data_IF_365959938780
#
_entry.id   IF_365959938780
#
_cell.length_a   1.000
_cell.length_b   1.000
_cell.length_c   1.000
_cell.angle_alpha   90.00
_cell.angle_beta   90.00
_cell.angle_gamma   90.00
#
_symmetry.space_group_name_H-M   'P 1'
#
loop_
_entity.id
_entity.type
_entity.pdbx_description
1 polymer ?
#
# COMPACT_ATOMS: atom_id res chain seq x y z
N UNK A 1 -15.10 77.88 36.77
CA UNK A 1 -14.80 77.71 35.18
C UNK A 1 -14.85 76.34 34.32
N UNK A 2 -15.51 76.28 33.04
CA UNK A 2 -15.75 75.14 32.40
C UNK A 2 -14.02 74.70 31.80
N UNK A 3 -14.10 73.63 31.70
CA UNK A 3 -13.47 72.81 30.36
C UNK A 3 -13.75 71.12 30.41
N UNK A 4 -15.11 70.95 29.95
CA UNK A 4 -15.30 68.99 29.38
C UNK A 4 -14.03 69.01 28.19
N UNK A 5 -13.58 67.51 28.27
CA UNK A 5 -13.15 66.56 27.29
C UNK A 5 -13.15 65.37 27.58
N UNK A 6 -13.87 65.13 26.81
CA UNK A 6 -14.56 63.42 26.33
C UNK A 6 -13.10 63.23 25.83
N UNK A 7 -12.75 61.50 25.86
CA UNK A 7 -12.12 60.58 24.99
C UNK A 7 -11.66 59.36 26.25
N UNK A 8 -11.85 57.84 25.99
CA UNK A 8 -12.26 57.50 24.53
C UNK A 8 -12.84 56.15 24.51
N UNK A 9 -13.25 54.98 24.84
CA UNK A 9 -13.44 53.80 25.28
C UNK A 9 -12.52 53.08 24.40
N UNK A 10 -12.05 52.60 23.85
CA UNK A 10 -11.54 51.82 22.43
C UNK A 10 -12.05 50.45 22.73
N UNK A 11 -13.56 50.22 22.47
CA UNK A 11 -14.04 48.56 22.35
C UNK A 11 -13.13 47.87 20.95
N UNK A 12 -12.22 47.60 21.08
CA UNK A 12 -11.69 46.50 19.93
C UNK A 12 -12.32 45.45 20.12
N UNK A 13 -13.06 45.69 18.51
CA UNK A 13 -14.34 44.54 18.21
C UNK A 13 -12.99 44.24 17.00
N UNK A 14 -12.62 43.22 17.73
CA UNK A 14 -12.17 42.06 16.67
C UNK A 14 -13.00 41.01 16.15
N UNK A 15 -13.11 41.58 14.63
CA UNK A 15 -13.74 41.08 13.51
C UNK A 15 -13.36 39.90 12.61
N UNK A 16 -12.91 38.73 13.96
CA UNK A 16 -12.20 37.33 13.11
C UNK A 16 -13.31 37.63 12.08
N UNK A 17 -12.69 37.60 10.85
CA UNK A 17 -13.32 36.94 9.40
C UNK A 17 -13.08 35.48 9.49
N UNK A 18 -14.38 35.09 10.15
CA UNK A 18 -14.53 33.36 9.62
C UNK A 18 -14.91 33.37 8.20
N UNK A 19 -13.23 32.87 7.86
CA UNK A 19 -13.50 32.51 6.82
C UNK A 19 -14.11 31.03 6.77
N UNK A 20 -15.10 31.18 6.72
CA UNK A 20 -15.92 29.47 6.31
C UNK A 20 -15.29 29.20 5.33
N UNK A 21 -14.52 28.05 5.74
CA UNK A 21 -14.11 26.89 4.51
C UNK A 21 -15.41 26.66 4.11
N UNK A 22 -16.08 27.14 2.68
CA UNK A 22 -17.04 26.40 2.08
C UNK A 22 -16.87 24.94 2.18
N UNK A 23 -17.79 23.96 3.18
CA UNK A 23 -17.87 22.95 3.33
C UNK A 23 -18.26 22.21 2.20
N UNK A 24 -17.48 21.48 1.71
CA UNK A 24 -17.58 20.90 -0.53
C UNK A 24 -18.83 20.04 0.13
N UNK A 25 -19.83 20.42 -0.49
CA UNK A 25 -20.97 19.49 -0.94
C UNK A 25 -20.44 18.27 -0.76
N UNK A 26 -21.55 17.39 0.30
CA UNK A 26 -21.44 16.21 0.68
C UNK A 26 -21.89 15.55 -1.00
N UNK A 27 -20.59 14.32 -1.13
CA UNK A 27 -21.16 13.78 -2.22
C UNK A 27 -22.83 13.10 -2.18
N UNK A 28 -23.21 13.64 -3.68
CA UNK A 28 -24.71 12.62 -4.12
C UNK A 28 -24.66 11.47 -4.14
N UNK A 29 -25.60 10.59 -3.17
CA UNK A 29 -26.05 9.40 -3.49
C UNK A 29 -26.60 8.84 -4.85
N UNK A 30 -26.29 8.17 -5.40
CA UNK A 30 -25.48 6.62 -4.72
C UNK A 30 -23.75 6.64 -5.22
N UNK A 31 -22.79 6.30 -4.35
CA UNK A 31 -21.74 6.18 -4.65
C UNK A 31 -21.12 4.77 -5.15
N UNK A 32 -20.85 5.13 -6.20
CA UNK A 32 -20.12 3.36 -6.53
C UNK A 32 -18.50 3.49 -6.14
N UNK A 33 -18.09 2.51 -5.42
CA UNK A 33 -16.94 2.15 -4.80
C UNK A 33 -16.39 0.80 -5.43
N UNK A 34 -15.47 0.55 -6.49
CA UNK A 34 -14.47 -0.48 -7.20
C UNK A 34 -13.71 -0.73 -6.75
N UNK A 35 -12.98 -1.79 -6.29
CA UNK A 35 -11.73 -2.67 -5.97
C UNK A 35 -11.36 -3.03 -7.51
N UNK A 36 -10.61 -3.30 -7.94
CA UNK A 36 -10.05 -3.74 -9.19
C UNK A 36 -8.39 -4.32 -8.65
N UNK A 37 -8.11 -5.39 -8.69
CA UNK A 37 -6.89 -6.28 -8.44
C UNK A 37 -6.11 -6.38 -10.15
N UNK A 38 -5.11 -5.70 -10.10
CA UNK A 38 -4.65 -5.22 -11.78
C UNK A 38 -3.37 -6.35 -11.72
N UNK A 39 -2.52 -6.71 -10.24
CA UNK A 39 -1.62 -7.38 -10.23
C UNK A 39 -1.51 -7.75 -8.79
N UNK A 40 -1.38 -9.28 -8.36
CA UNK A 40 -0.94 -10.13 -9.66
C UNK A 40 -2.08 -10.05 -10.11
N UNK A 41 -2.53 -11.35 -11.11
CA UNK A 41 -3.54 -11.79 -11.90
C UNK A 41 -3.70 -13.33 -11.39
N UNK A 42 -5.04 -13.66 -11.56
CA UNK A 42 -5.61 -15.34 -10.96
C UNK A 42 -5.07 -16.23 -12.74
N UNK A 43 -4.49 -17.34 -11.90
CA UNK A 43 -4.03 -18.39 -12.66
C UNK A 43 -2.38 -17.78 -13.55
N UNK A 44 -1.76 -16.73 -13.41
CA UNK A 44 -0.71 -16.93 -14.05
C UNK A 44 0.38 -16.71 -13.11
N UNK A 45 1.19 -17.02 -14.01
CA UNK A 45 2.40 -17.54 -13.43
C UNK A 45 3.90 -16.38 -13.54
N UNK A 46 4.30 -15.70 -12.54
CA UNK A 46 5.31 -14.68 -12.47
C UNK A 46 6.89 -15.06 -12.38
N UNK A 47 7.84 -14.61 -12.56
CA UNK A 47 8.92 -14.67 -12.02
C UNK A 47 9.23 -14.13 -10.70
N UNK A 48 10.17 -14.91 -9.93
CA UNK A 48 10.23 -14.10 -8.11
C UNK A 48 11.43 -13.28 -8.38
N UNK A 49 10.50 -11.67 -8.75
CA UNK A 49 11.27 -11.16 -8.62
C UNK A 49 11.20 -10.36 -7.42
N UNK A 50 12.22 -9.20 -7.08
CA UNK A 50 12.43 -8.46 -5.43
C UNK A 50 12.60 -6.86 -5.90
N UNK A 51 11.70 -6.61 -5.14
CA UNK A 51 10.43 -7.03 -4.50
C UNK A 51 9.39 -6.95 -5.24
N UNK A 52 8.21 -8.10 -4.90
CA UNK A 52 6.93 -8.62 -5.39
C UNK A 52 5.79 -7.40 -5.06
N UNK A 53 5.78 -6.74 -6.41
CA UNK A 53 4.51 -5.95 -6.24
C UNK A 53 3.10 -6.61 -6.04
N UNK A 54 2.11 -5.72 -5.01
CA UNK A 54 0.55 -6.10 -5.17
C UNK A 54 -0.28 -5.11 -5.24
N UNK A 55 -0.40 -4.64 -6.15
CA UNK A 55 -1.39 -3.55 -6.84
C UNK A 55 -2.88 -3.74 -6.92
N UNK A 56 -3.53 -2.73 -6.30
CA UNK A 56 -5.15 -2.32 -6.65
C UNK A 56 -5.25 -1.00 -7.25
N UNK A 57 -6.46 -1.22 -7.75
CA UNK A 57 -7.10 0.00 -8.08
C UNK A 57 -8.56 0.39 -7.27
N UNK A 58 -9.11 1.52 -6.81
CA UNK A 58 -10.17 1.63 -6.32
C UNK A 58 -10.58 2.95 -7.11
N UNK A 59 -11.84 2.49 -7.48
CA UNK A 59 -12.74 3.49 -8.74
C UNK A 59 -13.59 4.48 -7.55
N UNK A 60 -13.91 5.84 -7.54
CA UNK A 60 -14.70 6.04 -6.80
C UNK A 60 -14.57 5.95 -5.25
N UNK A 61 -13.21 6.12 -4.93
CA UNK A 61 -12.78 6.33 -3.87
C UNK A 61 -12.85 7.45 -2.90
N UNK A 62 -12.58 8.42 -3.76
CA UNK A 62 -12.57 9.83 -3.52
C UNK A 62 -13.60 10.84 -2.70
N UNK A 63 -15.09 10.11 -3.47
CA UNK A 63 -16.06 10.19 -2.72
C UNK A 63 -16.25 9.27 -1.74
N UNK A 64 -16.10 7.70 -1.86
CA UNK A 64 -16.39 6.71 -0.95
C UNK A 64 -15.73 6.89 1.30
N UNK A 65 -14.16 7.87 0.64
CA UNK A 65 -12.96 8.32 1.46
C UNK A 65 -14.14 8.46 2.92
N UNK A 66 -14.54 9.66 2.48
CA UNK A 66 -15.47 10.33 4.16
C UNK A 66 -16.22 9.09 4.85
N UNK A 67 -16.55 8.63 3.85
CA UNK A 67 -17.91 7.11 4.87
C UNK A 67 -17.38 6.14 5.11
N UNK A 68 -15.33 5.88 5.50
CA UNK A 68 -15.41 4.47 6.25
C UNK A 68 -15.29 3.24 5.72
N UNK A 69 -14.11 2.98 4.62
CA UNK A 69 -14.18 1.87 4.31
C UNK A 69 -12.08 1.58 4.48
N UNK A 70 -11.75 0.10 4.61
CA UNK A 70 -10.89 -0.45 4.54
C UNK A 70 -10.35 -1.62 3.80
N UNK A 71 -9.65 -1.64 3.00
CA UNK A 71 -9.19 -2.71 1.88
C UNK A 71 -8.36 -3.31 2.94
N UNK A 72 -7.87 -4.63 2.98
CA UNK A 72 -6.99 -5.29 3.60
C UNK A 72 -6.81 -6.44 2.73
N UNK A 73 -5.38 -6.85 3.05
CA UNK A 73 -5.17 -8.24 1.55
C UNK A 73 -3.97 -8.76 2.85
N UNK A 74 -4.30 -10.36 2.18
CA UNK A 74 -3.37 -11.35 2.60
C UNK A 74 -2.61 -12.15 1.68
N UNK A 75 -0.91 -11.98 1.19
CA UNK A 75 -0.27 -13.06 0.50
C UNK A 75 -0.23 -14.33 1.05
N UNK A 76 -0.25 -15.26 0.95
CA UNK A 76 0.11 -16.56 1.36
C UNK A 76 0.50 -17.55 0.69
N UNK A 77 1.80 -18.61 1.03
CA UNK A 77 2.10 -19.74 0.26
C UNK A 77 1.03 -20.53 0.62
N UNK A 78 0.59 -21.26 -1.48
CA UNK A 78 -0.48 -22.34 -0.77
C UNK A 78 0.11 -23.24 -0.53
N UNK A 79 -0.03 -23.98 0.50
CA UNK A 79 0.25 -24.83 1.01
C UNK A 79 -0.50 -26.04 0.52
N UNK A 80 0.46 -27.03 0.23
CA UNK A 80 -0.54 -28.63 0.43
C UNK A 80 -0.04 -29.47 1.25
N UNK A 81 -0.55 -30.23 2.07
CA UNK A 81 -0.10 -30.99 3.44
C UNK A 81 0.92 -31.77 3.13
N UNK A 82 1.90 -31.86 4.13
CA UNK A 82 2.32 -31.69 5.07
C UNK A 82 2.71 -30.32 5.90
N UNK A 83 2.94 -29.75 5.17
CA UNK A 83 3.64 -28.76 5.74
C UNK A 83 2.82 -27.98 7.46
N UNK A 84 3.53 -27.54 8.00
CA UNK A 84 3.11 -26.84 9.70
C UNK A 84 2.42 -25.86 9.41
N UNK A 85 1.24 -25.25 9.55
CA UNK A 85 0.95 -23.55 9.70
C UNK A 85 1.65 -22.78 9.67
N UNK A 86 2.70 -23.28 10.79
CA UNK A 86 3.37 -22.01 11.43
C UNK A 86 4.81 -21.84 10.48
N UNK A 87 4.96 -22.68 9.27
CA UNK A 87 6.07 -22.51 8.84
C UNK A 87 5.14 -21.73 6.90
N UNK A 88 4.28 -21.41 6.65
CA UNK A 88 3.86 -20.79 5.85
C UNK A 88 4.25 -19.36 5.74
N UNK A 89 4.75 -18.93 4.56
CA UNK A 89 5.24 -18.04 4.75
C UNK A 89 4.02 -16.66 4.75
N UNK A 90 4.03 -15.71 5.10
CA UNK A 90 2.52 -14.71 5.00
C UNK A 90 3.25 -12.98 5.35
N UNK A 91 2.37 -12.55 4.87
CA UNK A 91 2.46 -11.04 4.26
C UNK A 91 1.19 -10.44 4.99
N UNK A 92 0.68 -9.16 5.15
CA UNK A 92 -0.41 -8.44 4.82
C UNK A 92 -0.34 -6.78 4.69
N UNK A 93 -1.75 -6.45 4.11
CA UNK A 93 -1.18 -4.97 3.71
C UNK A 93 -2.97 -4.39 4.27
N UNK A 94 -3.02 -3.30 4.46
CA UNK A 94 -3.93 -2.35 4.09
C UNK A 94 -4.12 -1.19 3.51
N UNK A 95 -5.21 -0.63 2.85
CA UNK A 95 -5.97 0.64 2.58
C UNK A 95 -6.66 1.04 3.34
N UNK A 96 -7.01 2.47 3.54
CA UNK A 96 -5.62 2.89 4.21
C UNK A 96 -4.61 2.11 5.11
N UNK A 97 -3.61 2.88 5.30
CA UNK A 97 -2.71 1.65 6.36
C UNK A 97 -3.25 1.47 7.71
N UNK A 98 -3.67 2.89 8.21
CA UNK A 98 -4.29 2.93 9.33
C UNK A 98 -6.01 3.13 9.47
N UNK A 99 -6.76 2.41 10.43
CA UNK A 99 -8.23 2.29 10.77
C UNK A 99 -8.57 2.12 9.38
N UNK A 100 -9.86 2.95 9.22
CA UNK A 100 -10.41 3.14 8.03
C UNK A 100 -10.43 4.23 7.57
N UNK A 101 -11.04 4.64 6.29
CA UNK A 101 -10.81 5.86 5.28
C UNK A 101 -11.48 6.88 6.25
N UNK A 102 -10.69 8.09 6.21
CA UNK A 102 -11.63 9.18 7.08
C UNK A 102 -11.16 10.47 6.46
N UNK A 103 -12.30 11.83 6.82
CA UNK A 103 -11.17 13.02 5.75
C UNK A 103 -11.73 13.31 4.69
N UNK A 104 -11.09 14.10 3.74
CA UNK A 104 -10.74 13.55 2.59
C UNK A 104 -9.05 12.91 1.72
N UNK A 105 -9.61 12.14 1.04
CA UNK A 105 -8.24 11.59 -0.14
C UNK A 105 -7.57 12.44 -0.33
N UNK A 106 -6.02 12.53 0.19
CA UNK A 106 -5.05 13.88 -0.62
C UNK A 106 -4.21 12.71 -1.02
N UNK A 107 -4.01 12.61 -2.68
CA UNK A 107 -4.34 13.10 -3.61
C UNK A 107 -5.96 12.64 -3.56
N UNK A 108 -7.02 13.63 -4.47
CA UNK A 108 -8.27 13.26 -4.78
C UNK A 108 -7.90 12.43 -5.63
N UNK A 109 -7.24 11.82 -6.03
CA UNK A 109 -6.79 11.30 -8.04
C UNK A 109 -7.63 10.02 -8.09
N UNK A 110 -8.23 9.92 -9.06
CA UNK A 110 -9.11 8.68 -9.55
C UNK A 110 -8.32 7.92 -10.72
N UNK A 111 -8.07 6.81 -10.74
CA UNK A 111 -8.24 5.62 -9.81
C UNK A 111 -7.44 6.01 -8.50
N UNK A 112 -7.67 5.88 -7.27
CA UNK A 112 -6.72 5.57 -5.80
C UNK A 112 -6.11 4.41 -6.64
N UNK A 113 -4.48 4.25 -6.74
CA UNK A 113 -3.80 2.96 -6.65
C UNK A 113 -3.45 2.94 -5.05
N UNK A 114 -3.12 1.37 -4.61
CA UNK A 114 -3.03 1.10 -3.90
C UNK A 114 -1.81 0.14 -4.33
N UNK A 115 -0.74 0.91 -3.96
CA UNK A 115 0.89 -0.44 -4.50
C UNK A 115 1.57 -0.49 -3.30
N UNK A 116 1.39 -1.59 -2.95
CA UNK A 116 2.47 -1.95 -1.76
C UNK A 116 3.44 -3.22 -2.76
N UNK A 117 4.66 -3.47 -1.80
CA UNK A 117 5.75 -4.18 -1.90
C UNK A 117 6.05 -5.07 -1.07
N UNK A 118 6.47 -6.39 -1.45
CA UNK A 118 6.74 -7.79 -0.51
C UNK A 118 8.09 -8.66 -0.97
N UNK A 119 9.02 -8.60 0.02
CA UNK A 119 9.77 -9.37 -0.08
C UNK A 119 10.05 -11.14 0.27
N UNK A 120 8.15 -11.11 0.63
CA UNK A 120 8.30 -12.53 0.92
C UNK A 120 8.43 -13.61 0.01
N UNK A 121 8.62 -13.30 -1.38
CA UNK A 121 8.95 -14.48 -2.29
C UNK A 121 10.47 -14.79 -2.09
N UNK A 122 11.41 -13.43 -1.59
CA UNK A 122 12.85 -13.95 -1.87
C UNK A 122 13.09 -15.16 -0.76
N UNK A 123 12.73 -15.49 0.41
CA UNK A 123 12.84 -16.35 1.08
C UNK A 123 12.31 -17.43 1.25
N UNK A 124 12.00 -18.30 0.11
CA UNK A 124 10.95 -19.12 0.13
C UNK A 124 10.95 -19.93 -0.89
N UNK A 125 10.66 -21.70 -0.87
CA UNK A 125 11.00 -22.18 -1.57
C UNK A 125 9.19 -22.89 -2.66
N UNK A 126 8.23 -21.52 -2.01
CA UNK A 126 7.01 -21.84 -2.34
C UNK A 126 6.93 -21.43 -3.58
N UNK A 127 6.04 -22.11 -4.77
CA UNK A 127 6.07 -21.92 -6.35
C UNK A 127 4.32 -21.35 -6.47
N UNK A 128 3.75 -21.84 -5.63
CA UNK A 128 2.35 -21.48 -5.36
C UNK A 128 1.86 -20.17 -4.06
N UNK A 129 0.62 -19.28 -4.69
CA UNK A 129 0.64 -18.67 -3.51
C UNK A 129 -0.75 -18.23 -3.69
N UNK A 130 -1.55 -17.74 -2.70
CA UNK A 130 -2.98 -17.45 -2.63
C UNK A 130 -2.99 -15.53 -2.30
N UNK A 131 -3.40 -15.40 -2.92
CA UNK A 131 -4.03 -13.49 -2.60
C UNK A 131 -5.21 -13.40 -1.53
N UNK A 132 -5.38 -13.22 -0.84
CA UNK A 132 -6.69 -13.35 -0.57
C UNK A 132 -7.50 -11.62 0.31
N UNK A 133 -8.19 -10.99 0.05
CA UNK A 133 -8.52 -9.45 0.21
C UNK A 133 -10.06 -9.63 0.87
N UNK A 134 -10.22 -8.37 1.79
CA UNK A 134 -11.34 -8.14 2.33
C UNK A 134 -11.53 -6.75 2.55
N UNK A 135 -12.85 -6.32 1.93
CA UNK A 135 -13.56 -4.99 2.12
C UNK A 135 -14.14 -4.36 3.66
N UNK A 136 -14.13 -4.03 4.22
CA UNK A 136 -14.96 -3.72 5.56
C UNK A 136 -15.27 -2.45 5.68
N UNK A 137 -16.61 -1.86 5.66
CA UNK A 137 -17.06 -0.49 5.57
C UNK A 137 -17.26 -0.36 7.35
N UNK A 138 -16.78 0.96 8.21
CA UNK A 138 -16.74 1.61 9.51
C UNK A 138 -17.94 1.21 9.88
N UNK A 139 -18.97 1.78 9.51
CA UNK A 139 -20.55 1.51 10.15
C UNK A 139 -21.70 1.83 9.16
N UNK A 140 -22.31 0.85 8.82
CA UNK A 140 -23.46 0.30 7.84
C UNK A 140 -24.59 0.50 8.82
N UNK A 141 -25.86 0.78 8.35
CA UNK A 141 -27.09 1.03 8.90
C UNK A 141 -27.56 -0.42 8.96
N UNK A 142 -27.19 -1.63 9.00
CA UNK A 142 -27.75 -2.70 9.16
C UNK A 142 -28.24 -2.95 10.67
N UNK A 143 -29.29 -3.83 10.58
CA UNK A 143 -30.06 -3.85 11.98
C UNK A 143 -29.29 -5.40 12.62
N UNK A 144 -28.08 -5.19 13.15
CA UNK A 144 -27.29 -6.32 13.47
C UNK A 144 -25.93 -6.40 13.97
N UNK A 145 -25.35 -7.14 14.56
CA UNK A 145 -24.14 -6.84 15.37
C UNK A 145 -23.26 -7.12 14.10
N UNK A 146 -23.55 -7.71 12.84
CA UNK A 146 -22.94 -8.16 11.71
C UNK A 146 -22.47 -6.70 11.10
N UNK A 147 -21.57 -6.60 10.74
CA UNK A 147 -20.80 -5.75 9.48
C UNK A 147 -20.67 -6.05 8.54
N UNK A 148 -21.09 -4.69 7.44
CA UNK A 148 -20.50 -5.26 6.24
C UNK A 148 -19.14 -5.88 6.10
N UNK A 149 -19.06 -6.83 5.53
CA UNK A 149 -17.70 -7.40 5.33
C UNK A 149 -17.74 -8.46 4.16
N UNK A 150 -16.66 -8.17 3.45
CA UNK A 150 -16.55 -9.15 2.18
C UNK A 150 -15.16 -9.54 1.94
N UNK A 151 -14.82 -11.09 1.27
CA UNK A 151 -13.44 -11.44 1.34
C UNK A 151 -14.02 -12.10 0.15
N UNK A 152 -12.45 -12.37 -0.16
CA UNK A 152 -12.17 -13.05 -1.59
C UNK A 152 -11.06 -13.37 -1.80
N UNK A 153 -10.21 -14.30 -2.42
CA UNK A 153 -9.17 -14.87 -2.85
C UNK A 153 -8.77 -15.08 -4.26
N UNK A 154 -7.65 -15.09 -4.86
CA UNK A 154 -6.85 -15.44 -6.20
C UNK A 154 -5.88 -16.71 -5.68
N UNK A 155 -5.34 -17.19 -6.58
CA UNK A 155 -4.19 -18.34 -6.64
C UNK A 155 -3.83 -17.64 -8.07
N UNK A 156 -2.36 -17.86 -7.78
CA UNK A 156 -1.03 -17.68 -8.74
C UNK A 156 0.19 -18.36 -8.38
N UNK A 157 1.03 -18.69 -9.76
CA UNK A 157 2.36 -19.30 -9.43
C UNK A 157 3.33 -18.64 -9.49
N UNK A 158 4.76 -19.21 -9.14
CA UNK A 158 5.96 -18.31 -9.39
C UNK A 158 6.86 -19.47 -9.99
N UNK A 159 7.61 -18.92 -11.11
CA UNK A 159 8.95 -19.61 -11.88
C UNK A 159 9.59 -18.83 -12.29
N UNK A 160 11.05 -19.30 -12.83
CA UNK A 160 11.82 -18.51 -13.28
C UNK A 160 11.80 -18.20 -14.66
N UNK A 161 10.94 -19.12 -15.11
CA UNK A 161 10.38 -19.39 -16.73
C UNK A 161 9.22 -18.28 -16.82
N UNK A 162 8.62 -17.47 -15.42
CA UNK A 162 7.34 -16.76 -15.66
C UNK A 162 7.27 -15.70 -16.19
N UNK A 163 6.24 -14.75 -16.05
CA UNK A 163 6.29 -13.53 -16.66
C UNK A 163 6.94 -12.52 -15.25
N UNK A 164 7.31 -11.60 -16.35
CA UNK A 164 8.17 -10.07 -15.18
C UNK A 164 6.04 -9.92 -15.28
N UNK A 165 6.48 -9.03 -13.59
CA UNK A 165 5.60 -7.60 -13.57
C UNK A 165 5.90 -6.94 -14.85
N UNK A 166 4.36 -6.42 -15.27
CA UNK A 166 4.59 -5.47 -16.62
C UNK A 166 3.22 -4.50 -16.87
N UNK A 167 3.45 -3.78 -16.55
CA UNK A 167 2.66 -2.50 -16.80
C UNK A 167 2.76 -1.92 -18.11
N UNK A 168 1.63 -2.05 -19.11
CA UNK A 168 1.70 -1.28 -20.64
C UNK A 168 0.14 -0.38 -20.68
N UNK A 169 0.47 0.36 -21.30
CA UNK A 169 -1.25 1.05 -21.79
C UNK A 169 -2.05 -0.15 -22.78
N UNK A 170 -2.98 -0.60 -22.38
CA UNK A 170 -3.86 -1.11 -23.07
C UNK A 170 -3.51 -2.89 -22.61
N UNK A 171 -3.14 -3.06 -21.19
CA UNK A 171 -2.53 -4.40 -21.42
C UNK A 171 -4.24 -5.53 -20.92
N UNK A 172 -3.97 -6.27 -19.95
CA UNK A 172 -5.26 -7.18 -19.74
C UNK A 172 -6.15 -6.20 -19.07
N UNK A 173 -7.18 -6.11 -18.95
CA UNK A 173 -8.20 -5.57 -18.35
C UNK A 173 -7.61 -5.80 -16.88
N UNK A 174 -7.96 -5.27 -15.40
CA UNK A 174 -7.77 -5.52 -14.13
C UNK A 174 -9.13 -6.35 -13.85
N UNK A 175 -9.25 -7.12 -12.84
CA UNK A 175 -10.07 -8.09 -12.18
C UNK A 175 -10.52 -6.98 -11.41
N UNK A 176 -12.08 -7.45 -11.45
CA UNK A 176 -12.83 -6.59 -10.40
C UNK A 176 -13.03 -7.58 -9.72
N UNK A 177 -12.35 -7.01 -8.03
CA UNK A 177 -12.89 -8.07 -7.24
C UNK A 177 -13.73 -7.93 -6.16
N UNK A 178 -14.34 -6.23 -5.93
CA UNK A 178 -15.39 -6.08 -5.53
C UNK A 178 -16.30 -5.01 -6.01
N UNK A 179 -17.37 -5.01 -6.43
CA UNK A 179 -17.98 -3.60 -6.14
C UNK A 179 -19.00 -3.07 -5.54
N UNK A 180 -19.05 -1.85 -4.44
CA UNK A 180 -20.12 -1.56 -3.46
C UNK A 180 -20.75 -0.21 -3.63
N UNK A 181 -21.96 -0.54 -3.90
CA UNK A 181 -22.53 0.57 -3.68
C UNK A 181 -22.78 1.72 -2.21
N UNK A 182 -22.55 2.66 -1.88
CA UNK A 182 -23.19 3.30 -0.68
C UNK A 182 -24.78 4.12 -1.78
N UNK A 183 -25.62 3.58 -0.75
CA UNK A 183 -26.84 4.38 -1.51
C UNK A 183 -27.42 5.27 -0.71
N UNK A 184 -26.87 5.60 0.57
CA UNK A 184 -27.45 6.66 1.80
C UNK A 184 -26.96 6.58 2.59
N UNK A 185 -26.66 7.90 3.36
CA UNK A 185 -26.04 8.12 4.86
C UNK A 185 -27.23 8.50 5.73
N UNK A 186 -27.39 7.94 6.88
CA UNK A 186 -28.41 8.09 8.06
C UNK A 186 -28.11 8.34 8.72
N UNK A 187 -28.70 8.83 9.92
CA UNK A 187 -28.63 9.27 11.19
C UNK A 187 -28.28 7.20 11.98
N UNK A 188 -27.35 7.19 12.30
CA UNK A 188 -27.17 5.40 13.27
C UNK A 188 -28.52 5.30 13.82
N UNK A 189 -28.72 4.67 13.68
CA UNK A 189 -30.59 3.94 14.41
C UNK A 189 -30.06 4.20 15.98
N UNK A 190 -30.75 4.20 17.01
CA UNK A 190 -30.55 4.07 18.67
C UNK A 190 -30.56 2.87 18.80
N UNK A 191 -30.93 2.00 18.16
CA UNK A 191 -30.44 0.31 18.78
C UNK A 191 -29.38 -0.10 18.43
N UNK A 192 -28.33 0.76 17.64
CA UNK A 192 -26.90 0.23 17.56
C UNK A 192 -26.35 0.74 18.77
N UNK A 193 -26.03 -0.29 19.49
CA UNK A 193 -25.35 -0.03 20.97
C UNK A 193 -23.91 -0.87 20.88
N UNK A 194 -23.42 -1.62 20.22
CA UNK A 194 -22.28 -2.30 20.54
C UNK A 194 -21.41 -1.44 19.31
N UNK A 195 -20.32 -1.22 19.10
CA UNK A 195 -19.41 -0.69 18.44
C UNK A 195 -19.66 0.46 17.32
N UNK A 196 -20.63 1.11 18.16
CA UNK A 196 -21.02 2.90 17.81
C UNK A 196 -19.70 3.45 17.64
N UNK A 197 -19.53 3.68 16.14
CA UNK A 197 -18.30 4.75 16.08
C UNK A 197 -18.46 6.71 15.89
N UNK A 198 -19.67 6.55 15.19
CA UNK A 198 -20.51 7.78 14.11
C UNK A 198 -21.67 7.95 14.12
N UNK A 199 -21.90 9.21 14.57
CA UNK A 199 -23.84 9.49 14.73
C UNK A 199 -24.29 9.66 13.17
N UNK A 200 -23.42 8.76 11.98
CA UNK A 200 -24.15 8.41 10.81
C UNK A 200 -23.57 7.08 10.56
N UNK A 201 -24.39 6.36 9.31
CA UNK A 201 -24.36 5.28 9.32
C UNK A 201 -24.58 4.85 7.39
N UNK A 202 -23.94 4.32 6.84
CA UNK A 202 -24.14 4.23 5.36
C UNK A 202 -24.82 2.93 4.73
N UNK A 203 -25.60 3.38 4.30
CA UNK A 203 -26.61 2.38 3.64
C UNK A 203 -25.84 1.45 2.51
N UNK A 204 -25.31 -0.08 2.32
CA UNK A 204 -24.15 -0.16 1.03
C UNK A 204 -25.45 -1.41 0.73
N UNK A 205 -25.16 -1.51 -0.52
CA UNK A 205 -25.31 -2.97 -1.40
C UNK A 205 -23.96 -3.64 -2.32
N UNK A 206 -24.00 -4.86 -2.64
CA UNK A 206 -23.20 -5.50 -3.96
C UNK A 206 -23.89 -5.88 -4.49
N UNK A 207 -24.73 -5.89 -4.73
CA UNK A 207 -26.18 -6.81 -5.48
C UNK A 207 -26.30 -5.60 -6.89
N UNK A 208 -26.07 -4.83 -6.84
CA UNK A 208 -26.12 -4.08 -7.76
C UNK A 208 -24.91 -2.59 -7.75
N UNK A 209 -25.36 -2.87 -9.37
CA UNK A 209 -23.75 -1.59 -10.33
C UNK A 209 -22.81 -3.14 -10.95
N UNK A 210 -21.96 -2.49 -11.30
CA UNK A 210 -21.03 -2.96 -12.31
C UNK A 210 -19.96 -1.82 -12.69
N UNK A 211 -18.76 -2.43 -12.17
CA UNK A 211 -17.28 -1.49 -12.52
C UNK A 211 -17.16 -1.44 -13.96
N UNK A 212 -16.49 -0.61 -14.26
CA UNK A 212 -15.77 -0.83 -15.65
C UNK A 212 -13.94 -0.78 -15.61
N UNK A 213 -13.58 -2.02 -14.68
CA UNK A 213 -12.84 -2.08 -14.34
C UNK A 213 -11.08 -1.74 -15.91
N UNK A 214 -12.04 -2.24 -17.05
CA UNK A 214 -10.97 -2.31 -18.25
C UNK A 214 -10.98 -0.36 -18.58
N UNK A 215 -11.40 0.11 -17.63
CA UNK A 215 -11.66 1.78 -18.49
C UNK A 215 -9.96 2.33 -17.31
N UNK A 216 -9.19 1.42 -16.05
CA UNK A 216 -8.40 1.84 -15.15
C UNK A 216 -7.22 1.96 -16.44
N UNK A 217 -6.65 2.61 -16.17
CA UNK A 217 -5.63 2.98 -17.40
C UNK A 217 -3.91 2.52 -16.56
N UNK A 218 -3.80 1.11 -16.96
CA UNK A 218 -2.56 0.64 -16.38
C UNK A 218 -1.20 0.99 -17.13
N UNK A 219 -1.10 2.24 -17.81
CA UNK A 219 -0.17 2.35 -18.64
C UNK A 219 0.91 3.16 -18.01
N UNK A 220 1.61 3.72 -18.44
CA UNK A 220 3.04 4.53 -18.16
C UNK A 220 3.09 4.91 -16.64
N UNK A 221 2.40 6.13 -16.44
CA UNK A 221 2.13 6.41 -15.08
C UNK A 221 2.07 5.24 -14.17
N UNK A 222 1.09 4.44 -13.79
CA UNK A 222 1.25 3.04 -13.25
C UNK A 222 2.35 2.45 -13.13
N UNK A 223 2.95 2.11 -14.03
CA UNK A 223 4.23 1.44 -14.05
C UNK A 223 5.49 2.26 -13.29
N UNK A 224 5.29 3.83 -13.51
CA UNK A 224 6.52 4.63 -12.98
C UNK A 224 6.25 4.66 -11.18
N UNK A 225 4.85 4.46 -10.96
CA UNK A 225 4.33 4.58 -9.64
C UNK A 225 5.02 3.09 -8.67
N UNK A 226 4.55 2.54 -9.77
CA UNK A 226 5.21 0.59 -8.79
C UNK A 226 6.78 0.55 -8.95
N UNK A 227 7.40 1.17 -10.08
CA UNK A 227 8.65 0.94 -9.62
C UNK A 227 9.31 1.98 -8.73
N UNK A 228 8.65 3.31 -8.15
CA UNK A 228 9.10 4.11 -7.39
C UNK A 228 8.73 3.44 -6.25
N UNK A 229 7.76 2.48 -5.69
CA UNK A 229 6.99 2.23 -4.77
C UNK A 229 8.28 0.78 -4.74
N UNK A 230 8.63 -0.06 -5.45
CA UNK A 230 9.61 -1.20 -5.13
C UNK A 230 10.88 -0.79 -5.15
N UNK A 231 11.54 0.05 -5.68
CA UNK A 231 12.82 0.83 -5.60
C UNK A 231 12.42 1.16 -3.96
N UNK A 232 11.71 2.16 -3.70
CA UNK A 232 11.27 2.85 -1.92
C UNK A 232 11.73 2.06 -1.21
N UNK A 233 10.90 0.51 -1.34
CA UNK A 233 11.11 -0.34 -0.44
C UNK A 233 12.50 -1.01 -0.34
N UNK A 234 13.12 -1.43 -1.50
CA UNK A 234 14.02 -1.91 -1.62
C UNK A 234 15.85 -0.94 -1.11
N UNK A 235 15.30 0.22 -0.58
CA UNK A 235 15.87 1.22 -0.49
C UNK A 235 17.03 1.88 -1.45
N UNK A 236 16.57 1.65 -2.60
CA UNK A 236 17.52 1.82 -4.02
C UNK A 236 17.29 2.96 -4.05
N UNK A 237 18.19 3.94 -4.95
CA UNK A 237 17.94 5.17 -5.68
C UNK A 237 16.86 5.41 -6.61
N UNK A 238 16.45 6.18 -6.49
CA UNK A 238 14.92 6.66 -7.59
C UNK A 238 15.35 6.00 -9.28
N UNK A 239 16.73 6.14 -9.34
CA UNK A 239 17.22 6.18 -10.80
C UNK A 239 17.20 4.94 -11.63
N UNK A 240 16.90 3.72 -10.48
CA UNK A 240 17.65 2.57 -10.82
C UNK A 240 16.30 1.78 -11.90
N UNK A 241 16.29 0.61 -12.07
CA UNK A 241 15.71 -0.15 -12.72
C UNK A 241 14.67 -1.38 -11.62
N UNK A 242 13.66 -1.16 -12.09
CA UNK A 242 12.86 -2.56 -11.91
C UNK A 242 11.75 -2.45 -12.35
N UNK A 243 11.44 -4.09 -12.66
CA UNK A 243 12.50 -5.65 -11.98
C UNK A 243 13.64 -5.14 -12.84
N UNK A 244 14.65 -5.83 -12.05
CA UNK A 244 16.11 -5.95 -12.15
C UNK A 244 16.50 -7.52 -11.60
N UNK A 245 16.35 -8.55 -12.57
CA UNK A 245 16.50 -9.77 -12.37
C UNK A 245 18.14 -10.28 -12.14
N UNK A 246 18.91 -9.06 -12.14
CA UNK A 246 20.60 -9.69 -12.34
C UNK A 246 21.15 -8.89 -10.55
N UNK A 247 20.57 -7.41 -10.58
CA UNK A 247 20.96 -7.02 -9.42
C UNK A 247 19.86 -6.60 -8.23
N UNK A 248 18.64 -6.99 -8.74
CA UNK A 248 17.81 -7.19 -6.91
C UNK A 248 17.18 -8.52 -6.75
N UNK A 249 18.24 -9.00 -6.59
CA UNK A 249 18.44 -10.75 -5.76
C UNK A 249 17.36 -10.88 -4.70
N UNK A 250 17.23 -9.72 -3.68
CA UNK A 250 16.88 -9.59 -2.41
C UNK A 250 17.21 -8.22 -1.74
N UNK A 251 16.69 -7.95 -0.01
CA UNK A 251 16.82 -7.14 0.99
C UNK A 251 17.93 -6.39 0.57
N UNK A 252 19.04 -7.39 0.81
CA UNK A 252 20.78 -6.57 0.91
C UNK A 252 21.11 -6.58 -0.14
N UNK A 253 20.09 -6.39 -1.67
CA UNK A 253 21.06 -6.51 -2.87
C UNK A 253 21.31 -4.72 -3.40
N UNK A 254 20.59 -4.11 -3.10
CA UNK A 254 20.34 -1.85 -2.61
C UNK A 254 21.45 -2.00 -1.98
N UNK A 255 21.74 -1.91 -0.88
CA UNK A 255 23.09 -2.08 0.15
C UNK A 255 24.16 -2.04 -0.11
N UNK A 256 24.04 -2.95 -1.02
CA UNK A 256 25.93 -4.04 -1.37
C UNK A 256 25.96 -2.89 -2.97
N UNK A 257 25.12 -2.60 -3.87
CA UNK A 257 25.41 -2.23 -4.63
C UNK A 257 25.68 -0.60 -4.93
N UNK A 258 25.00 -0.20 -3.77
CA UNK A 258 25.24 1.63 -3.70
C UNK A 258 25.14 1.51 -1.95
N UNK A 259 26.50 1.37 -1.44
CA UNK A 259 26.47 1.60 -0.03
C UNK A 259 27.00 3.13 0.57
N UNK A 260 26.24 3.25 1.41
CA UNK A 260 26.29 5.02 2.38
C UNK A 260 27.84 5.23 2.53
N UNK A 261 27.89 6.06 2.79
CA UNK A 261 29.10 6.86 2.71
C UNK A 261 29.77 6.28 4.01
N UNK A 262 28.65 5.84 5.16
CA UNK A 262 28.83 5.07 6.55
C UNK A 262 29.03 3.67 6.27
N UNK A 263 28.60 3.06 5.01
CA UNK A 263 28.55 1.80 5.51
C UNK A 263 30.26 1.09 4.36
N UNK A 264 30.16 2.24 3.66
CA UNK A 264 31.67 1.74 2.97
C UNK A 264 32.82 2.43 3.83
N UNK A 265 32.35 2.87 4.83
CA UNK A 265 33.66 3.65 6.14
C UNK A 265 33.40 1.99 7.05
N UNK A 266 32.66 1.56 7.27
CA UNK A 266 32.65 0.00 7.63
C UNK A 266 33.26 -0.83 7.19
N UNK A 267 32.92 -0.88 6.16
CA UNK A 267 33.61 -1.84 4.89
C UNK A 267 34.63 -1.63 5.17
N UNK A 268 35.41 -0.27 5.16
CA UNK A 268 36.83 0.02 4.28
C UNK A 268 37.57 -0.42 6.64
N UNK A 269 36.71 -0.26 7.25
CA UNK A 269 37.26 -0.93 8.16
C UNK A 269 36.93 -1.89 8.94
N UNK A 270 36.32 -2.62 7.99
CA UNK A 270 36.44 -4.27 8.36
C UNK A 270 37.80 -5.29 7.47
N UNK A 271 37.78 -4.06 6.44
CA UNK A 271 39.04 -4.59 5.55
C UNK A 271 40.25 -4.26 5.54
N UNK A 272 40.45 -3.29 6.63
CA UNK A 272 42.19 -2.84 7.06
C UNK A 272 42.80 -3.82 8.03
N UNK A 273 42.09 -4.37 8.99
CA UNK A 273 42.78 -5.42 9.89
C UNK A 273 42.89 -6.88 9.02
N UNK A 274 41.97 -7.05 7.53
CA UNK A 274 42.26 -8.06 6.77
C UNK A 274 43.81 -7.81 5.80
N UNK A 275 43.81 -7.01 5.31
CA UNK A 275 44.82 -6.19 4.64
C UNK A 275 46.20 -6.26 5.24
N UNK A 276 46.44 -5.83 6.73
CA UNK A 276 47.46 -5.91 7.46
C UNK A 276 47.46 -7.46 8.26
N UNK A 277 46.89 -8.49 8.48
CA UNK A 277 47.31 -9.50 8.90
C UNK A 277 47.27 -10.42 7.59
N UNK A 278 47.48 -10.00 6.50
CA UNK A 278 48.41 -10.36 4.79
C UNK A 278 49.45 -10.18 4.85
N UNK A 279 49.96 -8.82 5.52
CA UNK A 279 50.78 -8.19 5.33
C UNK A 279 51.90 -8.64 6.32
N UNK A 280 51.47 -9.03 8.02
CA UNK A 280 52.09 -9.55 8.79
C UNK A 280 52.03 -11.10 8.35
N UNK A 281 51.93 -11.84 7.82
CA UNK A 281 51.76 -13.42 7.16
C UNK A 281 53.12 -13.36 6.22
N UNK A 282 52.96 -12.55 5.31
CA UNK A 282 53.77 -12.61 4.02
C UNK A 282 55.46 -12.00 4.26
N UNK A 283 55.27 -11.05 5.20
CA UNK A 283 56.95 -10.93 6.08
C UNK A 283 57.65 -12.00 6.61
N UNK A 284 56.77 -13.07 7.30
CA UNK A 284 57.29 -14.35 8.74
C UNK A 284 57.50 -15.46 7.70
N UNK A 285 56.98 -15.36 6.27
CA UNK A 285 57.11 -16.26 5.31
C UNK A 285 58.49 -16.28 4.57
N UNK A 286 58.55 -15.13 4.39
CA UNK A 286 59.86 -14.42 3.45
C UNK A 286 61.30 -14.61 4.51
N UNK A 287 61.05 -14.09 6.37
CA UNK A 287 61.99 -14.59 6.90
C UNK A 287 62.55 -15.67 6.94
N UNK A 288 61.79 -16.76 6.90
CA UNK A 288 62.18 -18.41 7.04
C UNK A 288 62.58 -19.09 5.95
N UNK A 289 62.77 -18.38 4.74
CA UNK A 289 63.30 -18.57 3.59
C UNK A 289 64.68 -18.34 3.32
N UNK A 290 65.21 -17.34 4.25
CA UNK A 290 66.43 -16.84 4.19
C UNK A 290 67.64 -16.99 5.34
N UNK A 291 67.56 -18.15 5.75
CA UNK A 291 68.37 -18.21 6.31
C UNK A 291 68.68 -20.27 6.51
#
# INVERSE_FOLDING_TARGET
MNVSLLLGVLLGTFSVLGMQAKEKPSPQFPIDLGVSLIFPQPNETYRPVYPFPIVFALTGATKAWPYGFKLQWRLEGNWTTPIKKEDVPIVYGSAPDWLYSSGSLDPATEPYFVINATGIMGNTSYTEWELGWSLSILQECSPGPERYWKYGSINFSTSSSGLLPNYKPKGPCPLEIQHTRFLDNRTTPKGVTGDRRSESCVVVTDQEGEGDPCSIDTGHELATMVRAEMLRYAECPDNQSWPDEKNLLGPDSCRCLYPSSKDAEDVANLMLPAALTAVVMGTVVVAFFAM
#
